data_IF_452826318153
#
_entry.id   IF_452826318153
#
_cell.length_a   1.000
_cell.length_b   1.000
_cell.length_c   1.000
_cell.angle_alpha   90.00
_cell.angle_beta   90.00
_cell.angle_gamma   90.00
#
_symmetry.space_group_name_H-M   'P 1'
#
loop_
_entity.id
_entity.type
_entity.pdbx_description
1 polymer ?
#
# COMPACT_ATOMS: atom_id res chain seq x y z
N UNK A 1 -16.99 -11.50 -26.29
CA UNK A 1 -16.39 -12.57 -25.27
C UNK A 1 -16.79 -12.01 -24.04
N UNK A 2 -17.80 -13.38 -23.20
CA UNK A 2 -18.07 -13.39 -21.81
C UNK A 2 -16.94 -13.06 -20.68
N UNK A 3 -16.51 -12.09 -20.10
CA UNK A 3 -15.63 -12.32 -18.65
C UNK A 3 -16.53 -13.33 -17.64
N UNK A 4 -15.99 -14.48 -17.51
CA UNK A 4 -15.87 -15.34 -16.36
C UNK A 4 -15.78 -14.57 -15.17
N UNK A 5 -17.16 -14.27 -14.65
CA UNK A 5 -17.23 -13.78 -12.86
C UNK A 5 -17.18 -14.61 -11.87
N UNK A 6 -15.52 -14.69 -11.30
CA UNK A 6 -15.78 -15.45 -10.26
C UNK A 6 -16.56 -14.62 -9.22
N UNK A 7 -17.35 -15.58 -8.34
CA UNK A 7 -18.01 -15.11 -6.83
C UNK A 7 -17.11 -15.01 -5.85
N UNK A 8 -17.83 -14.15 -4.81
CA UNK A 8 -17.38 -13.66 -3.86
C UNK A 8 -18.08 -14.65 -2.64
N UNK A 9 -19.37 -15.44 -3.37
CA UNK A 9 -20.53 -16.29 -2.01
C UNK A 9 -19.76 -16.87 -1.49
N UNK A 10 -19.88 -17.28 -0.10
CA UNK A 10 -19.67 -18.71 0.57
C UNK A 10 -20.42 -19.59 0.33
N UNK A 11 -21.30 -19.71 -0.82
CA UNK A 11 -22.19 -20.98 -0.84
C UNK A 11 -22.20 -21.86 -1.51
N UNK A 12 -20.64 -21.32 -2.67
CA UNK A 12 -19.98 -22.87 -3.06
C UNK A 12 -18.99 -23.12 -2.59
N UNK A 13 -18.57 -23.02 -1.01
CA UNK A 13 -17.67 -23.95 -0.29
C UNK A 13 -18.65 -24.85 0.21
N UNK A 14 -18.05 -25.93 1.27
CA UNK A 14 -18.46 -26.73 2.02
C UNK A 14 -19.00 -26.52 3.19
N UNK A 15 -19.60 -26.70 3.63
CA UNK A 15 -19.83 -26.64 5.25
C UNK A 15 -19.22 -27.48 6.59
N UNK A 16 -18.97 -26.91 7.71
CA UNK A 16 -18.12 -26.94 8.33
C UNK A 16 -18.20 -28.26 8.49
N UNK A 17 -19.21 -29.45 8.48
CA UNK A 17 -18.74 -31.30 8.37
C UNK A 17 -18.32 -31.48 7.35
N UNK A 18 -18.22 -30.82 6.13
CA UNK A 18 -17.17 -31.24 4.82
C UNK A 18 -18.83 -31.21 3.62
N UNK A 19 -19.92 -31.37 3.94
CA UNK A 19 -21.00 -32.00 3.59
C UNK A 19 -21.34 -30.55 2.59
N UNK A 20 -21.69 -31.46 0.89
CA UNK A 20 -22.08 -29.99 0.34
C UNK A 20 -22.99 -29.07 0.66
N UNK A 21 -23.13 -28.00 0.26
CA UNK A 21 -24.08 -26.82 0.31
C UNK A 21 -24.51 -26.25 -0.71
N UNK A 22 -26.33 -27.01 -1.00
CA UNK A 22 -26.73 -26.68 -2.20
C UNK A 22 -27.03 -25.09 -2.66
N UNK A 23 -27.05 -24.49 -3.93
CA UNK A 23 -27.26 -23.23 -3.73
C UNK A 23 -28.73 -22.93 -4.43
N UNK A 24 -29.09 -21.60 -3.70
CA UNK A 24 -30.50 -21.43 -3.31
C UNK A 24 -30.83 -20.68 -4.21
N UNK A 25 -29.67 -19.34 -4.77
CA UNK A 25 -30.42 -18.39 -5.48
C UNK A 25 -28.90 -18.21 -6.53
N UNK A 26 -29.23 -17.14 -7.13
CA UNK A 26 -28.29 -16.32 -7.68
C UNK A 26 -27.65 -15.45 -7.32
N UNK A 27 -26.15 -15.03 -7.98
CA UNK A 27 -25.10 -14.31 -7.61
C UNK A 27 -25.28 -12.75 -7.62
N UNK A 28 -25.65 -12.37 -6.41
CA UNK A 28 -25.36 -10.45 -5.82
C UNK A 28 -24.02 -9.89 -6.24
N UNK A 29 -24.23 -8.24 -6.48
CA UNK A 29 -23.03 -7.39 -6.55
C UNK A 29 -23.53 -6.55 -5.13
N UNK A 30 -23.03 -6.53 -4.07
CA UNK A 30 -23.00 -5.36 -2.89
C UNK A 30 -21.32 -5.02 -2.59
N UNK A 31 -21.83 -3.87 -1.93
CA UNK A 31 -20.76 -3.56 -1.45
C UNK A 31 -19.85 -2.08 -2.10
N UNK A 32 -20.42 -0.63 -1.69
CA UNK A 32 -19.08 0.45 -1.89
C UNK A 32 -19.10 0.97 -0.36
N UNK A 33 -18.34 0.95 0.01
CA UNK A 33 -17.72 1.97 1.07
C UNK A 33 -16.56 2.65 1.10
N UNK A 34 -16.29 3.92 1.38
CA UNK A 34 -15.23 4.48 1.51
C UNK A 34 -15.07 5.72 2.65
N UNK A 35 -14.56 5.75 3.48
CA UNK A 35 -13.55 6.84 4.00
C UNK A 35 -12.68 7.32 4.17
N UNK A 36 -12.08 8.70 4.18
CA UNK A 36 -10.75 9.21 4.09
C UNK A 36 -10.25 9.74 5.61
N UNK A 37 -9.36 10.32 6.25
CA UNK A 37 -9.40 10.84 7.18
C UNK A 37 -7.63 11.38 7.26
N UNK A 38 -7.75 12.64 6.74
CA UNK A 38 -6.61 12.97 6.50
C UNK A 38 -5.31 13.42 7.32
N UNK A 39 -4.11 12.74 7.14
CA UNK A 39 -2.95 13.80 7.40
C UNK A 39 -1.88 14.15 6.09
N UNK A 40 -1.24 15.29 6.26
CA UNK A 40 -0.13 15.96 5.59
C UNK A 40 0.23 15.03 4.80
N UNK A 41 0.12 14.88 3.70
CA UNK A 41 1.01 13.82 2.62
C UNK A 41 1.66 14.65 1.96
N UNK A 42 2.97 14.17 1.21
CA UNK A 42 4.14 13.87 0.00
C UNK A 42 3.81 13.54 -0.97
N UNK A 43 3.86 14.37 -2.08
CA UNK A 43 4.37 12.99 -3.37
C UNK A 43 5.97 12.60 -3.23
N UNK A 44 5.97 11.19 -3.35
CA UNK A 44 7.61 10.99 -3.48
C UNK A 44 7.67 9.87 -4.77
N UNK A 45 8.76 9.78 -5.00
CA UNK A 45 8.93 8.64 -6.09
C UNK A 45 9.26 7.42 -5.30
N UNK A 46 8.75 6.41 -5.59
CA UNK A 46 9.11 4.71 -5.56
C UNK A 46 10.01 4.49 -5.97
N UNK A 47 11.11 3.59 -5.33
CA UNK A 47 12.53 3.52 -5.55
C UNK A 47 12.10 2.20 -6.00
N UNK A 48 11.82 1.16 -4.91
CA UNK A 48 11.67 -0.40 -5.26
C UNK A 48 10.71 -1.03 -4.18
N UNK A 49 9.96 -1.93 -4.42
CA UNK A 49 9.52 -2.72 -3.75
C UNK A 49 10.64 -3.77 -2.92
N UNK A 50 10.57 -3.70 -1.97
CA UNK A 50 11.67 -4.63 -0.41
C UNK A 50 10.91 -5.60 -0.14
N UNK A 51 9.73 -5.75 0.38
CA UNK A 51 9.21 -6.83 0.80
C UNK A 51 7.20 -6.60 1.02
N UNK A 52 7.08 -7.95 0.81
CA UNK A 52 5.71 -8.32 1.13
C UNK A 52 5.44 -9.39 1.95
N UNK A 53 4.13 -9.58 2.85
CA UNK A 53 3.58 -10.37 3.67
C UNK A 53 3.59 -11.68 3.10
N UNK A 54 2.88 -11.63 2.34
CA UNK A 54 2.22 -12.17 1.94
C UNK A 54 2.15 -13.21 0.77
N UNK A 55 3.21 -13.02 -0.10
CA UNK A 55 3.76 -13.61 -0.84
C UNK A 55 4.86 -12.84 -1.42
N UNK A 56 6.13 -13.50 -1.96
CA UNK A 56 7.42 -12.83 -2.36
C UNK A 56 7.23 -12.67 -3.84
N UNK A 57 6.73 -13.51 -4.75
CA UNK A 57 6.36 -13.03 -6.35
C UNK A 57 6.15 -11.52 -6.81
N UNK A 58 4.93 -10.89 -5.87
CA UNK A 58 5.12 -9.78 -5.92
C UNK A 58 6.59 -8.91 -6.06
N UNK A 59 7.25 -8.78 -4.65
CA UNK A 59 8.49 -8.35 -4.58
C UNK A 59 9.23 -8.27 -6.12
N UNK A 60 9.60 -9.46 -6.42
CA UNK A 60 9.86 -10.04 -7.75
C UNK A 60 9.42 -9.03 -8.89
N UNK A 61 8.50 -9.17 -9.21
CA UNK A 61 7.63 -8.82 -10.58
C UNK A 61 7.16 -6.88 -10.12
N UNK A 62 7.56 -6.72 -9.18
CA UNK A 62 7.56 -5.04 -8.69
C UNK A 62 5.96 -4.44 -8.78
N UNK A 63 4.88 -5.68 -8.11
CA UNK A 63 3.56 -5.31 -8.62
C UNK A 63 3.15 -4.59 -6.97
N UNK A 64 2.63 -3.43 -6.99
CA UNK A 64 2.44 -2.69 -5.81
C UNK A 64 0.82 -3.55 -5.30
N UNK A 65 0.64 -3.80 -4.03
CA UNK A 65 -0.37 -3.87 -3.43
C UNK A 65 -0.50 -3.63 -2.18
N UNK A 66 -1.82 -3.73 -1.30
CA UNK A 66 -1.61 -2.90 -0.10
C UNK A 66 -0.60 -3.80 1.09
N UNK A 67 -0.35 -2.99 1.86
CA UNK A 67 0.67 -3.49 3.10
C UNK A 67 2.41 -3.89 2.48
N UNK A 68 2.81 -3.15 1.80
CA UNK A 68 3.91 -3.39 1.00
C UNK A 68 5.17 -2.08 1.46
N UNK A 69 6.27 -3.24 1.82
CA UNK A 69 6.99 -2.64 2.35
C UNK A 69 8.26 -1.84 1.12
N UNK A 70 8.38 -0.32 0.92
CA UNK A 70 8.75 0.31 -0.41
C UNK A 70 9.87 0.68 0.12
N UNK A 71 10.92 1.23 -0.71
CA UNK A 71 12.09 2.43 -0.42
C UNK A 71 11.39 3.35 -1.18
N UNK A 72 11.18 4.48 -0.76
CA UNK A 72 11.45 5.44 -1.14
C UNK A 72 12.20 6.55 -1.46
N UNK A 73 12.24 7.85 -1.99
CA UNK A 73 13.06 9.17 -2.54
C UNK A 73 12.80 9.81 -1.31
N UNK A 74 14.54 10.47 -0.76
CA UNK A 74 14.15 11.28 0.57
C UNK A 74 14.26 12.36 0.36
N UNK A 75 14.73 12.78 -0.83
CA UNK A 75 15.09 14.50 -1.15
C UNK A 75 13.28 15.07 -0.91
N UNK A 76 12.77 14.77 -0.77
CA UNK A 76 11.46 15.85 -0.12
C UNK A 76 11.46 15.95 1.00
N UNK A 77 12.07 14.79 2.30
CA UNK A 77 11.25 15.13 3.51
C UNK A 77 12.95 15.51 3.72
N UNK A 78 13.94 15.68 3.77
CA UNK A 78 15.26 16.13 3.90
C UNK A 78 14.66 17.56 3.76
N UNK A 79 14.50 18.15 2.03
CA UNK A 79 14.27 19.18 1.74
C UNK A 79 13.27 19.93 3.06
N UNK A 80 12.23 19.42 3.37
CA UNK A 80 11.51 20.05 4.53
C UNK A 80 12.02 19.52 5.91
N UNK A 81 12.61 18.81 6.33
CA UNK A 81 13.31 18.87 7.41
C UNK A 81 14.20 20.59 7.76
N UNK A 82 15.04 20.58 6.62
CA UNK A 82 16.38 21.14 6.35
C UNK A 82 15.39 23.03 6.79
N UNK A 83 13.95 23.16 6.00
CA UNK A 83 13.28 24.33 6.14
C UNK A 83 12.56 24.66 7.44
N UNK A 84 12.54 23.17 8.12
CA UNK A 84 11.45 23.08 9.49
C UNK A 84 12.41 23.58 10.71
N UNK A 85 13.81 22.98 11.00
CA UNK A 85 14.48 22.45 11.73
C UNK A 85 15.79 23.25 11.46
N UNK A 86 15.88 24.10 10.28
CA UNK A 86 17.71 24.35 10.38
C UNK A 86 17.24 25.62 9.44
N UNK A 87 16.81 26.76 9.60
CA UNK A 87 16.29 27.63 8.65
C UNK A 87 17.80 28.85 8.64
N UNK A 88 18.83 28.21 7.76
CA UNK A 88 19.36 29.73 6.78
C UNK A 88 18.56 30.13 6.28
N UNK A 89 18.44 31.47 6.15
CA UNK A 89 17.60 32.42 5.12
C UNK A 89 18.40 32.75 3.31
N UNK A 90 17.25 32.74 3.04
CA UNK A 90 17.18 33.05 1.63
C UNK A 90 17.05 32.02 0.66
N UNK A 91 16.13 31.06 0.51
CA UNK A 91 15.82 30.77 -0.94
C UNK A 91 14.08 30.38 -1.47
N UNK A 92 14.11 31.09 -1.94
CA UNK A 92 12.45 31.28 -3.19
C UNK A 92 11.71 30.19 -2.74
N UNK A 93 10.62 30.27 -2.36
CA UNK A 93 9.48 29.15 -1.91
C UNK A 93 9.02 28.88 -3.54
N UNK A 94 9.39 27.80 -3.69
CA UNK A 94 8.40 27.49 -4.91
C UNK A 94 7.27 26.58 -4.23
N UNK A 95 6.01 27.25 -4.72
CA UNK A 95 4.79 27.21 -4.35
C UNK A 95 4.71 25.74 -5.68
N UNK A 96 4.45 24.13 -5.13
CA UNK A 96 4.33 23.18 -5.33
C UNK A 96 2.58 23.07 -5.62
N UNK A 97 1.59 23.67 -6.61
CA UNK A 97 0.57 23.00 -6.58
C UNK A 97 -0.11 21.75 -6.60
N UNK A 98 -0.51 21.05 -5.72
CA UNK A 98 -0.38 19.71 -6.20
C UNK A 98 -1.68 18.73 -6.33
N UNK A 99 -1.96 18.91 -7.81
CA UNK A 99 -3.41 18.22 -8.19
C UNK A 99 -3.71 17.18 -8.08
N UNK A 100 -5.11 17.34 -7.48
CA UNK A 100 -5.66 15.74 -7.04
C UNK A 100 -6.32 15.07 -8.27
N UNK A 101 -5.20 14.28 -8.97
CA UNK A 101 -6.26 13.41 -9.83
C UNK A 101 -6.81 11.98 -9.21
N UNK A 102 -7.93 11.48 -9.41
CA UNK A 102 -8.84 10.91 -8.84
C UNK A 102 -8.50 9.04 -9.51
N UNK A 103 -7.46 9.15 -9.55
CA UNK A 103 -6.89 7.63 -10.16
C UNK A 103 -6.34 6.75 -9.04
N UNK A 104 -6.14 5.64 -9.07
CA UNK A 104 -5.73 4.36 -8.24
C UNK A 104 -3.88 5.02 -7.40
N UNK A 105 -4.48 5.55 -6.04
CA UNK A 105 -3.40 6.52 -5.77
C UNK A 105 -2.97 5.01 -4.54
N UNK A 106 -1.45 5.37 -4.75
CA UNK A 106 -0.59 4.65 -3.53
C UNK A 106 -0.28 5.87 -2.65
N UNK A 107 -1.19 5.40 -1.98
CA UNK A 107 -0.91 5.80 -0.20
C UNK A 107 -0.09 5.05 0.31
N UNK A 108 0.92 5.52 1.59
CA UNK A 108 1.64 4.94 2.60
C UNK A 108 1.70 6.05 3.72
N UNK A 109 2.64 5.41 4.61
CA UNK A 109 3.32 6.01 6.02
C UNK A 109 4.82 5.54 6.27
N UNK A 110 5.42 7.15 6.57
CA UNK A 110 7.31 6.19 6.80
C UNK A 110 6.94 5.64 8.10
N UNK A 111 8.14 4.17 8.00
CA UNK A 111 7.89 3.53 9.26
C UNK A 111 8.52 3.92 10.27
N UNK A 112 8.46 4.29 11.58
CA UNK A 112 9.27 4.73 12.78
C UNK A 112 9.50 3.95 13.74
N UNK A 113 10.25 4.30 14.76
CA UNK A 113 10.76 3.06 15.54
C UNK A 113 10.70 2.02 15.73
N UNK A 114 9.68 1.13 16.42
CA UNK A 114 9.51 -0.42 16.67
C UNK A 114 9.39 -1.05 15.49
N UNK A 115 8.54 -0.67 14.39
CA UNK A 115 7.77 -1.28 13.43
C UNK A 115 8.64 -0.93 12.43
N UNK A 116 9.89 0.10 12.20
CA UNK A 116 11.07 -0.13 11.53
C UNK A 116 12.14 -1.39 11.91
N UNK A 117 12.39 -1.29 13.42
CA UNK A 117 13.42 -2.41 13.75
C UNK A 117 12.90 -3.79 13.35
N UNK A 118 11.66 -3.97 13.19
CA UNK A 118 10.94 -4.78 13.03
C UNK A 118 11.38 -5.50 11.58
N UNK A 119 10.48 -4.26 10.61
CA UNK A 119 10.80 -4.60 9.69
C UNK A 119 12.59 -5.10 8.79
N UNK A 120 13.29 -3.82 9.49
CA UNK A 120 14.62 -4.09 9.19
C UNK A 120 15.30 -5.78 9.61
N UNK A 121 14.89 -6.01 10.90
CA UNK A 121 15.36 -7.39 11.11
C UNK A 121 14.84 -8.27 9.99
N UNK A 122 13.74 -8.42 9.79
CA UNK A 122 12.69 -9.35 9.08
C UNK A 122 13.48 -9.33 7.07
N UNK A 123 14.37 -8.21 6.86
CA UNK A 123 14.74 -7.98 5.61
C UNK A 123 16.47 -8.62 6.30
N UNK A 124 17.02 -8.07 6.79
CA UNK A 124 18.45 -9.05 6.99
C UNK A 124 18.08 -10.41 7.12
N UNK A 125 17.14 -10.98 7.88
CA UNK A 125 17.06 -12.34 8.04
C UNK A 125 16.74 -13.30 6.79
N UNK A 126 16.38 -12.63 5.80
CA UNK A 126 15.87 -12.94 4.29
C UNK A 126 17.04 -12.74 3.27
N UNK A 127 18.21 -11.64 3.88
CA UNK A 127 19.16 -11.24 2.60
C UNK A 127 20.38 -12.24 2.99
N UNK A 128 20.12 -13.38 4.06
CA UNK A 128 21.24 -13.95 4.84
C UNK A 128 21.06 -15.62 4.36
N UNK A 129 19.96 -15.79 4.29
CA UNK A 129 19.38 -17.14 3.07
C UNK A 129 19.56 -17.49 1.92
#
# INVERSE_FOLDING_TARGET
MSIMNISRDKWHKRRATGGCIALLMKKRKIHTVRTMGGNKKYRTRIIDVVYNLSNNEFVRTKTLVKSFIIQIDSTLFRQWNEAHYTQTKYDKKKEVEVEQALEKQVDGYILEGNELEFSSRKLKSKKTK
#
